data_IF_987673407492
#
_entry.id   IF_987673407492
#
_cell.length_a   1.000
_cell.length_b   1.000
_cell.length_c   1.000
_cell.angle_alpha   90.00
_cell.angle_beta   90.00
_cell.angle_gamma   90.00
#
_symmetry.space_group_name_H-M   'P 1'
#
loop_
_entity.id
_entity.type
_entity.pdbx_description
1 polymer ?
#
# COMPACT_ATOMS: atom_id res chain seq x y z
N UNK A 1 71.75 26.14 -0.19
CA UNK A 1 71.12 24.84 0.24
C UNK A 1 69.48 25.03 -0.21
N UNK A 2 68.96 24.07 -0.37
CA UNK A 2 67.91 22.92 -0.67
C UNK A 2 66.69 23.70 -0.19
N UNK A 3 65.89 23.72 -1.73
CA UNK A 3 64.42 23.00 -1.86
C UNK A 3 63.21 23.46 -1.29
N UNK A 4 62.33 24.03 -2.09
CA UNK A 4 60.78 23.33 -2.83
C UNK A 4 59.79 23.71 -1.46
N UNK A 5 59.11 24.57 -2.57
CA UNK A 5 57.68 24.58 -2.11
C UNK A 5 56.81 23.36 -2.11
N UNK A 6 55.79 23.23 -1.03
CA UNK A 6 54.87 22.65 -0.91
C UNK A 6 53.49 22.98 -0.43
N UNK A 7 52.39 23.38 -1.39
CA UNK A 7 51.16 23.24 -0.67
C UNK A 7 50.88 22.14 -0.03
N UNK A 8 49.30 22.96 0.70
CA UNK A 8 48.39 21.15 0.87
C UNK A 8 47.15 21.46 0.86
N UNK A 9 46.32 21.57 0.47
CA UNK A 9 44.76 21.55 -0.03
C UNK A 9 43.91 20.38 0.86
N UNK A 10 42.81 21.07 1.22
CA UNK A 10 41.75 20.60 1.55
C UNK A 10 41.16 19.70 2.52
N UNK A 11 40.44 19.56 3.63
CA UNK A 11 39.33 18.86 3.76
C UNK A 11 39.53 17.31 4.28
N UNK A 12 39.49 17.03 5.72
CA UNK A 12 38.30 16.46 5.98
C UNK A 12 37.83 16.86 7.22
N UNK A 13 37.01 17.25 7.72
CA UNK A 13 36.06 17.58 9.25
C UNK A 13 35.72 16.56 9.84
N UNK A 14 36.57 16.08 10.99
CA UNK A 14 36.32 15.56 11.60
C UNK A 14 35.23 15.60 13.21
N UNK A 15 33.94 16.16 12.57
CA UNK A 15 33.37 16.48 13.61
C UNK A 15 32.77 15.19 14.95
N UNK A 16 34.30 14.98 15.84
CA UNK A 16 34.38 14.33 17.35
C UNK A 16 33.44 15.76 17.85
N UNK A 17 32.15 15.17 18.48
CA UNK A 17 32.05 16.63 19.75
C UNK A 17 31.19 15.56 20.36
N UNK A 18 31.88 15.34 21.89
CA UNK A 18 31.78 14.15 23.29
C UNK A 18 30.61 15.19 23.84
N UNK A 19 29.35 14.97 24.40
CA UNK A 19 29.21 15.07 25.52
C UNK A 19 28.39 14.07 26.54
N UNK A 20 28.68 13.38 27.09
CA UNK A 20 28.22 12.74 28.11
C UNK A 20 27.04 12.79 28.72
N UNK A 21 25.77 13.29 28.07
CA UNK A 21 24.44 13.65 29.13
C UNK A 21 24.32 12.31 29.64
N UNK A 22 23.96 12.41 31.24
CA UNK A 22 23.60 11.58 31.75
C UNK A 22 21.82 11.10 31.56
N UNK A 23 21.87 9.85 31.54
CA UNK A 23 20.11 9.37 30.92
C UNK A 23 19.63 9.71 32.11
N UNK A 24 18.28 10.30 32.48
CA UNK A 24 17.73 10.48 33.09
C UNK A 24 16.48 9.12 33.22
N UNK A 25 16.71 7.69 33.60
CA UNK A 25 16.23 6.95 33.67
C UNK A 25 14.78 6.71 34.43
N UNK A 26 13.49 7.41 34.50
CA UNK A 26 12.48 6.90 34.95
C UNK A 26 11.94 7.20 34.35
N UNK A 27 11.12 6.37 33.67
CA UNK A 27 9.90 6.05 32.89
C UNK A 27 9.50 6.46 31.49
N UNK A 28 10.74 6.29 30.61
CA UNK A 28 10.35 6.85 29.16
C UNK A 28 10.14 5.85 28.00
N UNK A 29 9.54 4.52 28.25
CA UNK A 29 9.38 3.56 27.63
C UNK A 29 7.42 4.45 26.99
N UNK A 30 6.75 4.90 27.98
CA UNK A 30 5.21 4.92 27.63
C UNK A 30 5.68 6.28 26.14
N UNK A 31 6.27 7.53 26.27
CA UNK A 31 6.87 7.98 25.08
C UNK A 31 6.44 7.39 23.51
N UNK A 32 7.46 5.93 23.32
CA UNK A 32 7.43 5.29 22.01
C UNK A 32 6.03 4.81 21.76
N UNK A 33 4.76 4.79 23.09
CA UNK A 33 3.83 4.00 22.53
C UNK A 33 2.64 5.28 21.83
N UNK A 34 2.82 6.15 22.09
CA UNK A 34 2.10 7.04 21.67
C UNK A 34 2.15 7.67 20.15
N UNK A 35 3.28 7.18 19.54
CA UNK A 35 4.33 7.97 18.35
C UNK A 35 3.93 6.57 17.57
N UNK A 36 3.13 5.49 18.47
CA UNK A 36 3.08 3.75 17.60
C UNK A 36 1.32 4.35 16.58
N UNK A 37 0.72 5.02 17.05
CA UNK A 37 -0.61 5.36 16.70
C UNK A 37 -0.58 6.30 15.42
N UNK A 38 0.40 6.80 14.96
CA UNK A 38 -0.04 7.65 13.49
C UNK A 38 0.82 6.52 12.62
N UNK A 39 0.84 5.17 12.41
CA UNK A 39 1.47 4.34 11.49
C UNK A 39 0.63 3.01 11.08
N UNK A 40 -0.23 3.04 11.89
CA UNK A 40 -1.50 1.94 11.99
C UNK A 40 -2.16 1.88 11.21
N UNK A 41 -2.59 2.61 9.86
CA UNK A 41 -3.38 2.72 8.80
C UNK A 41 -3.11 2.82 7.45
N UNK A 42 -2.04 1.78 7.29
CA UNK A 42 -1.87 1.46 5.55
C UNK A 42 -1.86 -0.44 5.72
N UNK A 43 -3.33 -1.31 6.12
CA UNK A 43 -3.09 -2.56 5.87
C UNK A 43 -4.69 -3.17 5.46
N UNK A 44 -5.04 -3.19 4.33
CA UNK A 44 -6.03 -3.95 3.33
C UNK A 44 -5.76 -5.18 3.69
N UNK A 45 -6.51 -5.88 4.50
CA UNK A 45 -7.04 -7.03 5.39
C UNK A 45 -7.62 -8.14 4.38
N UNK A 46 -7.07 -9.41 3.69
CA UNK A 46 -7.93 -10.17 3.14
C UNK A 46 -8.06 -11.42 3.77
N UNK A 47 -8.73 -12.48 4.42
CA UNK A 47 -8.76 -13.57 5.95
C UNK A 47 -9.02 -14.93 4.37
N UNK A 48 -8.05 -15.72 4.65
CA UNK A 48 -8.71 -17.16 3.76
C UNK A 48 -9.91 -17.69 4.64
N UNK A 49 -10.37 -18.35 4.41
CA UNK A 49 -9.76 -20.28 3.89
C UNK A 49 -10.44 -21.13 2.94
N UNK A 50 -9.24 -21.96 2.99
CA UNK A 50 -9.28 -23.44 2.63
C UNK A 50 -10.72 -24.49 2.94
N UNK A 51 -11.25 -25.47 1.60
CA UNK A 51 -11.19 -26.66 2.21
C UNK A 51 -11.45 -27.36 1.16
N UNK A 52 -11.19 -29.04 1.34
CA UNK A 52 -10.79 -29.94 0.32
C UNK A 52 -11.64 -30.87 -0.49
N UNK A 53 -11.15 -31.71 -1.25
CA UNK A 53 -11.14 -32.77 -2.23
C UNK A 53 -12.31 -33.10 -2.40
N UNK A 54 -12.89 -34.20 -3.85
CA UNK A 54 -12.74 -35.30 -4.03
C UNK A 54 -12.76 -35.67 -5.64
N UNK A 55 -12.45 -36.75 -5.50
CA UNK A 55 -11.87 -37.85 -6.65
C UNK A 55 -13.46 -37.90 -8.05
N UNK A 56 -13.20 -38.54 -9.53
CA UNK A 56 -13.32 -39.19 -9.48
C UNK A 56 -14.42 -39.90 -10.52
N UNK A 57 -14.90 -39.89 -11.47
CA UNK A 57 -14.56 -40.50 -13.04
C UNK A 57 -15.23 -40.36 -14.12
N UNK A 58 -14.93 -40.68 -15.12
CA UNK A 58 -15.12 -40.72 -16.71
C UNK A 58 -16.23 -41.03 -17.20
N UNK A 59 -17.06 -40.64 -17.73
CA UNK A 59 -17.73 -41.58 -19.56
C UNK A 59 -17.31 -41.00 -20.13
N UNK A 60 -16.82 -40.90 -21.40
CA UNK A 60 -17.34 -40.17 -22.79
C UNK A 60 -18.34 -40.64 -23.45
N UNK A 61 -19.09 -40.21 -23.59
CA UNK A 61 -19.73 -40.30 -25.36
C UNK A 61 -20.61 -39.32 -26.28
N UNK A 62 -19.62 -39.19 -27.29
CA UNK A 62 -20.33 -38.20 -28.42
C UNK A 62 -20.71 -36.82 -28.44
N UNK A 63 -20.01 -36.11 -29.12
CA UNK A 63 -19.93 -34.73 -29.58
C UNK A 63 -21.05 -34.66 -31.14
N UNK A 64 -21.74 -34.00 -30.70
CA UNK A 64 -22.71 -33.80 -32.05
C UNK A 64 -22.67 -31.90 -31.80
N UNK A 65 -21.46 -31.91 -33.40
CA UNK A 65 -21.26 -30.22 -33.04
C UNK A 65 -22.06 -29.17 -33.43
N UNK A 66 -22.84 -28.69 -32.89
CA UNK A 66 -23.88 -27.70 -33.10
C UNK A 66 -23.14 -26.54 -32.85
N UNK A 67 -22.28 -25.92 -33.39
CA UNK A 67 -21.86 -24.79 -33.33
C UNK A 67 -22.52 -23.60 -32.44
N UNK A 68 -23.22 -23.53 -31.25
CA UNK A 68 -23.92 -22.44 -30.53
C UNK A 68 -22.75 -21.32 -30.80
N UNK A 69 -23.13 -19.96 -31.27
CA UNK A 69 -22.31 -19.28 -31.50
C UNK A 69 -23.21 -18.76 -29.66
N UNK A 70 -21.99 -18.93 -28.61
CA UNK A 70 -22.31 -18.30 -27.75
C UNK A 70 -22.94 -16.79 -27.56
N UNK A 71 -24.61 -16.82 -27.51
CA UNK A 71 -25.06 -15.36 -27.53
C UNK A 71 -24.90 -14.55 -26.16
N UNK A 72 -23.44 -13.91 -26.13
CA UNK A 72 -23.43 -13.52 -24.73
C UNK A 72 -24.79 -12.75 -24.30
N UNK A 73 -25.39 -13.11 -22.81
CA UNK A 73 -26.20 -12.68 -22.55
C UNK A 73 -26.50 -11.17 -22.02
N UNK A 74 -27.19 -10.25 -22.75
CA UNK A 74 -27.41 -9.13 -22.77
C UNK A 74 -27.31 -8.35 -21.50
N UNK A 75 -28.11 -9.49 -20.59
CA UNK A 75 -27.65 -8.79 -19.31
C UNK A 75 -26.87 -9.13 -18.92
N UNK A 76 -25.50 -9.54 -18.96
CA UNK A 76 -24.47 -9.62 -18.27
C UNK A 76 -23.94 -8.64 -18.29
N UNK A 77 -23.25 -7.98 -17.14
CA UNK A 77 -22.69 -6.63 -16.99
C UNK A 77 -20.92 -7.00 -16.89
N UNK A 78 -20.07 -6.10 -17.58
CA UNK A 78 -18.80 -6.15 -17.49
C UNK A 78 -18.21 -4.91 -17.82
N UNK A 79 -17.46 -4.25 -16.80
CA UNK A 79 -17.06 -3.05 -17.21
C UNK A 79 -15.45 -3.53 -16.66
N UNK A 80 -14.43 -2.80 -17.00
CA UNK A 80 -12.96 -2.55 -16.55
C UNK A 80 -12.47 -1.23 -16.45
N UNK A 81 -12.29 -0.34 -15.49
CA UNK A 81 -11.71 1.30 -14.92
C UNK A 81 -10.19 1.17 -15.16
N UNK A 82 -9.89 2.10 -16.26
CA UNK A 82 -8.39 2.62 -16.27
C UNK A 82 -8.19 3.92 -15.78
N UNK A 83 -7.20 4.54 -15.61
CA UNK A 83 -6.31 5.78 -15.30
C UNK A 83 -5.01 6.13 -15.71
N UNK A 84 -5.25 7.48 -16.27
CA UNK A 84 -4.21 7.45 -16.75
C UNK A 84 -3.45 8.72 -16.82
N UNK A 85 -1.87 9.59 -16.49
CA UNK A 85 -1.78 10.53 -16.28
C UNK A 85 -1.42 11.18 -17.21
N UNK A 86 -2.22 12.60 -17.81
CA UNK A 86 -1.95 13.40 -18.62
C UNK A 86 -1.41 15.00 -17.65
N UNK A 87 -0.12 14.97 -17.95
CA UNK A 87 0.36 16.40 -17.14
C UNK A 87 -0.57 16.66 -15.68
N UNK A 88 -1.17 17.53 -16.13
CA UNK A 88 -1.97 18.01 -14.22
C UNK A 88 -3.06 17.34 -14.69
N UNK A 89 -3.18 16.29 -15.20
CA UNK A 89 -5.00 15.28 -15.65
C UNK A 89 -5.03 13.84 -15.01
N UNK A 90 -6.10 13.34 -14.50
CA UNK A 90 -6.53 11.89 -14.81
C UNK A 90 -6.91 11.71 -15.60
N UNK A 91 -6.86 11.03 -16.70
CA UNK A 91 -8.17 10.21 -17.89
C UNK A 91 -8.13 9.16 -16.91
N UNK A 92 -9.50 9.29 -16.78
CA UNK A 92 -10.66 8.12 -16.35
C UNK A 92 -11.20 7.09 -17.82
N UNK A 93 -10.87 6.26 -17.97
CA UNK A 93 -11.58 5.26 -18.92
C UNK A 93 -12.00 3.69 -18.59
N UNK A 94 -13.67 3.44 -18.84
CA UNK A 94 -14.10 2.61 -18.65
C UNK A 94 -14.64 2.27 -19.91
N UNK A 95 -13.87 0.86 -19.99
CA UNK A 95 -14.05 -0.20 -21.41
C UNK A 95 -15.80 -1.05 -20.57
N UNK A 96 -16.70 -1.11 -21.32
CA UNK A 96 -18.08 -1.80 -21.05
C UNK A 96 -18.62 -2.68 -22.40
N UNK A 97 -19.31 -3.21 -21.64
CA UNK A 97 -20.36 -3.77 -22.28
C UNK A 97 -21.50 -3.25 -22.13
N UNK A 98 -21.90 -2.33 -21.23
CA UNK A 98 -23.09 -1.67 -21.29
C UNK A 98 -24.08 -0.67 -21.83
N UNK A 99 -25.46 -0.84 -22.23
CA UNK A 99 -25.94 -0.05 -23.19
C UNK A 99 -25.44 1.36 -22.72
N UNK A 100 -25.39 2.24 -24.36
CA UNK A 100 -24.85 3.61 -24.36
C UNK A 100 -26.08 4.04 -23.67
N UNK A 101 -25.38 5.09 -22.70
CA UNK A 101 -26.05 6.01 -21.59
C UNK A 101 -26.18 5.98 -20.51
N UNK A 102 -25.47 4.27 -20.70
CA UNK A 102 -25.29 3.85 -18.66
C UNK A 102 -24.04 4.97 -17.90
N UNK A 103 -24.91 5.27 -16.93
CA UNK A 103 -24.05 6.37 -16.12
C UNK A 103 -23.41 5.69 -14.99
N UNK A 104 -22.04 6.30 -14.95
CA UNK A 104 -21.12 5.49 -13.65
C UNK A 104 -20.58 6.73 -12.84
N UNK A 105 -20.57 6.54 -11.41
CA UNK A 105 -20.59 7.08 -10.67
C UNK A 105 -18.79 6.93 -10.53
N UNK A 106 -18.09 7.58 -10.49
CA UNK A 106 -16.70 7.38 -10.93
C UNK A 106 -15.89 8.37 -10.62
N UNK A 107 -15.12 8.36 -9.36
CA UNK A 107 -14.61 9.23 -8.18
C UNK A 107 -12.68 8.52 -8.84
N UNK A 108 -12.38 9.49 -8.36
CA UNK A 108 -10.69 9.44 -7.94
C UNK A 108 -10.34 10.54 -6.36
N UNK A 109 -9.30 9.72 -6.01
CA UNK A 109 -9.12 10.03 -4.72
C UNK A 109 -7.52 9.97 -4.56
N UNK A 110 -6.76 11.29 -4.31
CA UNK A 110 -5.26 10.93 -3.31
C UNK A 110 -5.60 10.89 -1.75
N UNK A 111 -5.09 9.61 -1.18
CA UNK A 111 -5.46 9.35 0.43
C UNK A 111 -4.14 9.91 0.66
N UNK A 112 -3.22 10.94 0.73
CA UNK A 112 -2.49 11.67 1.52
C UNK A 112 -2.90 11.70 2.55
N UNK A 113 -2.43 11.66 3.74
CA UNK A 113 -3.24 11.80 5.41
C UNK A 113 -2.97 13.37 5.60
N UNK A 114 -1.99 13.70 5.21
CA UNK A 114 -2.34 15.86 5.17
C UNK A 114 -3.10 16.21 4.88
N UNK A 115 -3.29 15.63 3.28
CA UNK A 115 -4.19 16.86 2.54
C UNK A 115 -5.00 15.89 1.37
N UNK A 116 -5.96 14.78 1.83
CA UNK A 116 -6.71 14.52 1.34
C UNK A 116 -7.67 15.07 0.11
N UNK A 117 -7.16 14.66 -1.32
CA UNK A 117 -8.19 15.29 -2.52
C UNK A 117 -9.22 14.03 -3.03
N UNK A 118 -10.15 14.56 -3.08
CA UNK A 118 -11.38 13.74 -4.21
C UNK A 118 -11.70 14.53 -5.02
N UNK A 119 -12.43 13.88 -6.51
CA UNK A 119 -13.16 14.44 -6.95
C UNK A 119 -14.17 13.16 -7.59
N UNK A 120 -15.45 13.81 -8.10
CA UNK A 120 -16.46 12.46 -8.62
C UNK A 120 -16.82 12.78 -9.55
N UNK A 121 -17.86 11.99 -10.78
CA UNK A 121 -18.55 12.48 -11.62
C UNK A 121 -18.86 11.59 -12.33
N UNK A 122 -20.34 11.77 -12.90
CA UNK A 122 -21.23 10.77 -13.25
C UNK A 122 -20.68 10.66 -15.11
N UNK A 123 -20.38 9.70 -15.48
CA UNK A 123 -19.58 9.48 -16.68
C UNK A 123 -20.65 8.41 -17.52
N UNK A 124 -21.00 8.97 -18.42
CA UNK A 124 -21.92 8.14 -19.48
C UNK A 124 -21.40 7.58 -20.56
N UNK A 125 -21.44 6.36 -20.92
CA UNK A 125 -21.17 5.21 -21.71
C UNK A 125 -21.50 5.89 -23.24
N UNK A 126 -20.59 5.48 -24.53
CA UNK A 126 -21.11 5.34 -25.67
C UNK A 126 -19.93 4.79 -26.23
N UNK A 127 -20.59 3.60 -27.26
CA UNK A 127 -19.64 2.73 -27.87
C UNK A 127 -19.00 2.24 -26.71
N UNK A 128 -19.08 1.76 -26.08
CA UNK A 128 -18.86 0.25 -25.35
C UNK A 128 -17.44 1.39 -24.67
N UNK A 129 -17.76 2.81 -24.01
CA UNK A 129 -16.41 3.32 -23.37
C UNK A 129 -17.39 4.55 -22.66
N UNK A 130 -16.70 4.87 -21.12
CA UNK A 130 -16.95 5.99 -20.58
C UNK A 130 -15.50 6.79 -20.41
N UNK A 131 -15.54 7.74 -21.08
CA UNK A 131 -14.48 8.61 -20.79
C UNK A 131 -14.03 10.02 -20.12
N UNK A 132 -13.73 10.08 -18.91
CA UNK A 132 -13.31 11.41 -18.27
C UNK A 132 -12.11 11.96 -17.69
N UNK A 133 -11.88 13.37 -17.67
CA UNK A 133 -10.61 13.58 -17.56
C UNK A 133 -11.04 14.95 -16.33
N UNK A 134 -10.24 14.00 -15.52
CA UNK A 134 -9.97 14.77 -13.53
C UNK A 134 -9.12 15.73 -13.85
N UNK A 135 -8.93 17.53 -13.68
CA UNK A 135 -7.68 18.10 -13.03
C UNK A 135 -7.65 18.39 -11.75
N UNK A 136 -6.03 17.66 -12.04
CA UNK A 136 -5.86 17.37 -10.47
C UNK A 136 -4.23 18.73 -10.19
N UNK A 137 -4.02 19.62 -10.34
CA UNK A 137 -3.08 20.38 -10.90
C UNK A 137 -2.84 20.59 -9.32
N UNK A 138 -3.45 20.92 -8.24
CA UNK A 138 -3.64 20.95 -6.87
C UNK A 138 -3.15 19.95 -6.26
N UNK A 139 -3.41 18.55 -6.62
CA UNK A 139 -3.00 17.40 -5.51
C UNK A 139 -1.23 17.23 -5.27
N UNK A 140 -1.83 16.67 -4.22
CA UNK A 140 -0.30 16.39 -3.57
C UNK A 140 0.11 14.94 -4.48
N UNK A 141 1.76 14.84 -4.46
CA UNK A 141 2.72 13.39 -5.11
C UNK A 141 2.19 12.51 -4.32
N UNK A 142 1.69 11.65 -5.43
CA UNK A 142 1.07 10.43 -4.88
C UNK A 142 0.51 9.31 -5.31
N UNK A 143 0.00 8.58 -5.05
CA UNK A 143 -1.19 7.25 -5.88
C UNK A 143 -2.35 7.71 -5.93
N UNK A 144 -3.00 7.87 -7.17
CA UNK A 144 -4.74 8.45 -7.08
C UNK A 144 -5.31 6.92 -7.27
N UNK A 145 -6.22 6.87 -6.67
CA UNK A 145 -6.72 5.72 -6.84
C UNK A 145 -8.37 6.02 -7.57
N UNK A 146 -8.87 5.00 -8.36
CA UNK A 146 -10.10 5.34 -8.92
C UNK A 146 -11.23 4.39 -8.68
N UNK A 147 -11.98 4.36 -8.20
CA UNK A 147 -13.52 3.87 -8.10
C UNK A 147 -14.24 4.12 -8.72
N UNK A 148 -15.17 3.33 -9.55
CA UNK A 148 -16.16 3.54 -10.26
C UNK A 148 -17.52 2.25 -10.35
N UNK A 149 -18.52 2.79 -10.43
CA UNK A 149 -19.73 1.96 -10.13
C UNK A 149 -20.80 2.13 -10.96
N UNK A 150 -21.54 1.14 -11.33
CA UNK A 150 -23.12 1.28 -11.86
C UNK A 150 -24.28 1.27 -10.66
N UNK A 151 -24.72 2.15 -10.67
CA UNK A 151 -25.73 2.40 -9.35
C UNK A 151 -27.12 2.32 -10.15
N UNK A 152 -28.43 1.86 -9.12
CA UNK A 152 -29.41 2.24 -9.85
C UNK A 152 -30.31 2.80 -8.70
N UNK A 153 -29.84 3.35 -7.57
CA UNK A 153 -30.76 3.59 -6.17
C UNK A 153 -30.42 5.43 -6.27
N UNK A 154 -29.67 5.61 -6.80
CA UNK A 154 -29.76 7.50 -7.74
C UNK A 154 -30.73 7.86 -7.77
N UNK A 155 -31.25 8.49 -7.46
CA UNK A 155 -32.88 9.18 -7.63
C UNK A 155 -32.05 10.90 -8.39
N UNK A 156 -31.28 11.19 -7.62
CA UNK A 156 -30.72 12.46 -8.50
C UNK A 156 -29.97 12.45 -9.83
N UNK A 157 -29.40 11.22 -10.18
CA UNK A 157 -28.70 10.67 -11.48
C UNK A 157 -29.17 8.83 -11.72
N UNK A 158 -30.75 8.92 -12.48
CA UNK A 158 -31.30 7.71 -12.51
C UNK A 158 -30.55 7.05 -13.72
N UNK A 159 -30.38 5.68 -13.60
CA UNK A 159 -30.13 5.42 -15.00
C UNK A 159 -30.99 5.56 -16.39
N UNK A 160 -30.50 6.01 -17.38
CA UNK A 160 -31.58 5.97 -18.78
C UNK A 160 -32.39 4.56 -18.80
N UNK A 161 -33.83 5.25 -19.61
CA UNK A 161 -35.07 4.38 -19.65
C UNK A 161 -34.44 2.93 -20.39
N UNK A 162 -33.34 2.66 -21.45
CA UNK A 162 -32.91 1.92 -22.03
C UNK A 162 -32.30 1.16 -21.32
N UNK A 163 -30.95 1.23 -20.28
CA UNK A 163 -30.78 0.72 -19.00
C UNK A 163 -31.52 -0.13 -17.93
N UNK A 164 -32.54 0.65 -16.84
CA UNK A 164 -33.92 0.32 -16.43
C UNK A 164 -34.39 -0.79 -17.53
N UNK A 165 -35.08 -0.60 -18.90
CA UNK A 165 -35.59 -1.80 -19.29
C UNK A 165 -34.36 -3.35 -19.62
N UNK A 166 -33.06 -2.87 -19.85
CA UNK A 166 -32.63 -4.16 -20.03
C UNK A 166 -31.87 -4.74 -18.40
N UNK A 167 -31.73 -3.98 -17.05
CA UNK A 167 -31.08 -4.39 -16.05
C UNK A 167 -32.08 -4.06 -15.11
N UNK A 168 -33.29 -3.86 -15.12
CA UNK A 168 -34.18 -3.25 -14.17
C UNK A 168 -33.98 -2.20 -13.80
N UNK A 169 -35.42 -1.58 -13.17
CA UNK A 169 -35.33 -0.57 -11.84
C UNK A 169 -34.54 -0.80 -10.90
N UNK A 170 -33.71 -1.52 -10.41
CA UNK A 170 -32.87 -1.74 -8.62
C UNK A 170 -31.90 -2.59 -9.73
N UNK A 171 -31.30 -3.11 -11.07
CA UNK A 171 -30.90 -4.09 -11.27
C UNK A 171 -30.80 -5.54 -11.26
N UNK A 172 -32.39 -5.62 -10.73
CA UNK A 172 -32.59 -7.08 -10.19
C UNK A 172 -32.64 -8.09 -11.45
N UNK A 173 -32.23 -7.49 -12.97
CA UNK A 173 -32.38 -8.35 -14.14
C UNK A 173 -30.48 -8.34 -14.45
N UNK A 174 -29.81 -7.88 -13.80
CA UNK A 174 -28.42 -7.79 -13.70
C UNK A 174 -27.54 -8.99 -13.69
N UNK A 175 -26.79 -9.57 -14.57
CA UNK A 175 -25.98 -10.89 -14.34
C UNK A 175 -24.61 -10.19 -14.31
N UNK A 176 -24.14 -11.42 -13.90
CA UNK A 176 -22.40 -11.79 -14.08
C UNK A 176 -21.71 -11.32 -12.24
N UNK A 177 -20.20 -11.76 -12.55
CA UNK A 177 -19.30 -11.81 -11.29
C UNK A 177 -19.04 -10.03 -10.82
N UNK A 178 -19.65 -8.89 -11.68
CA UNK A 178 -19.37 -7.97 -10.97
C UNK A 178 -20.91 -7.28 -10.37
N UNK A 179 -22.15 -8.24 -10.57
CA UNK A 179 -23.48 -7.79 -9.94
C UNK A 179 -23.30 -7.87 -8.76
N UNK A 180 -23.25 -6.89 -7.98
CA UNK A 180 -23.68 -7.30 -5.70
C UNK A 180 -24.45 -6.71 -5.74
N UNK A 181 -25.00 -7.38 -4.47
CA UNK A 181 -26.56 -6.78 -3.72
C UNK A 181 -26.09 -5.61 -2.88
N UNK A 182 -26.85 -4.52 -2.99
CA UNK A 182 -26.97 -3.38 -2.22
C UNK A 182 -28.44 -3.47 -1.35
N UNK A 183 -28.42 -2.18 -0.49
CA UNK A 183 -29.30 -1.80 0.41
C UNK A 183 -30.57 -1.98 -0.70
N UNK A 184 -31.93 -2.89 0.01
CA UNK A 184 -33.16 -2.27 -0.44
C UNK A 184 -33.70 -3.04 -1.38
N UNK A 185 -32.33 -4.18 -2.06
CA UNK A 185 -33.30 -5.16 -3.28
C UNK A 185 -32.49 -4.72 -4.35
N UNK A 186 -31.42 -3.31 -4.07
CA UNK A 186 -30.70 -2.85 -5.31
C UNK A 186 -29.45 -3.45 -5.30
N UNK A 187 -28.87 -3.34 -6.90
CA UNK A 187 -27.90 -4.39 -7.37
C UNK A 187 -26.67 -3.20 -7.85
N UNK A 188 -25.59 -3.05 -7.49
CA UNK A 188 -24.69 -2.67 -8.03
C UNK A 188 -23.46 -3.16 -9.34
N UNK A 189 -23.19 -2.50 -10.41
CA UNK A 189 -22.02 -3.24 -11.15
C UNK A 189 -20.87 -2.48 -10.33
N UNK A 190 -20.16 -3.44 -9.78
CA UNK A 190 -19.16 -2.80 -9.23
C UNK A 190 -17.62 -3.16 -9.69
N UNK A 191 -16.72 -2.11 -10.30
CA UNK A 191 -16.13 -2.17 -11.07
C UNK A 191 -14.72 -2.06 -10.40
N UNK A 192 -13.47 -2.99 -11.09
CA UNK A 192 -12.09 -3.48 -9.70
C UNK A 192 -11.87 -1.67 -9.67
N UNK A 193 -10.98 -1.63 -8.76
CA UNK A 193 -10.40 -0.43 -8.32
C UNK A 193 -9.40 -0.55 -8.72
N UNK A 194 -8.68 0.40 -9.49
CA UNK A 194 -7.30 0.95 -10.08
C UNK A 194 -6.46 1.71 -9.29
N UNK A 195 -5.14 2.06 -9.11
CA UNK A 195 -4.43 3.23 -8.89
C UNK A 195 -3.45 3.81 -9.64
N UNK A 196 -3.14 5.22 -9.74
CA UNK A 196 -1.85 5.53 -10.45
C UNK A 196 -1.00 6.45 -10.13
N UNK A 197 0.56 6.27 -9.98
CA UNK A 197 1.13 7.33 -9.70
C UNK A 197 1.22 9.02 -10.31
N UNK A 198 0.81 9.16 -9.52
CA UNK A 198 1.16 10.97 -10.07
C UNK A 198 2.35 11.99 -9.00
N UNK A 199 2.58 13.09 -9.87
CA UNK A 199 3.11 12.91 -11.20
C UNK A 199 3.19 12.12 -12.14
N UNK A 200 3.86 10.92 -11.48
CA UNK A 200 4.79 10.08 -12.08
C UNK A 200 5.60 8.97 -11.24
N UNK A 201 5.44 8.04 -11.56
CA UNK A 201 5.91 6.95 -10.54
C UNK A 201 7.48 7.06 -10.29
N UNK A 202 8.27 7.78 -10.49
CA UNK A 202 9.38 8.48 -10.11
C UNK A 202 9.39 9.33 -9.41
N UNK A 203 8.20 10.72 -9.07
CA UNK A 203 8.04 11.47 -8.54
C UNK A 203 7.54 10.87 -7.31
N UNK A 204 6.48 9.58 -7.18
CA UNK A 204 5.89 8.88 -6.28
C UNK A 204 7.26 8.09 -5.46
N UNK A 205 8.21 7.25 -6.03
CA UNK A 205 9.34 7.23 -5.91
C UNK A 205 9.90 7.95 -4.72
N UNK A 206 10.45 8.96 -5.20
CA UNK A 206 11.30 10.01 -4.74
C UNK A 206 10.42 10.26 -3.42
N UNK A 207 9.45 10.73 -3.50
CA UNK A 207 8.44 11.05 -2.10
C UNK A 207 8.61 9.82 -1.00
N UNK A 208 8.26 8.70 -1.91
CA UNK A 208 8.31 7.41 -0.56
C UNK A 208 9.61 7.16 -0.04
N UNK A 209 11.03 7.36 -0.70
CA UNK A 209 12.20 7.20 -0.42
C UNK A 209 12.56 8.52 1.08
N UNK A 210 11.92 9.22 0.56
CA UNK A 210 12.70 10.55 1.42
C UNK A 210 11.62 10.38 2.67
N UNK A 211 10.52 9.98 2.78
CA UNK A 211 9.71 9.61 3.63
C UNK A 211 10.21 8.40 4.72
N UNK A 212 10.31 7.37 4.13
CA UNK A 212 11.30 5.77 4.47
C UNK A 212 12.27 6.70 5.47
N UNK A 213 13.37 7.56 4.45
CA UNK A 213 14.57 7.75 5.51
C UNK A 213 14.05 8.78 6.27
N UNK A 214 13.32 9.63 6.36
CA UNK A 214 12.94 10.70 7.47
C UNK A 214 12.34 9.96 8.63
N UNK A 215 11.58 9.20 8.41
CA UNK A 215 10.78 8.16 9.47
C UNK A 215 11.95 7.14 10.16
N UNK A 216 12.82 6.84 9.19
CA UNK A 216 14.10 5.88 10.28
C UNK A 216 14.52 6.59 11.14
N UNK A 217 15.53 7.88 10.23
CA UNK A 217 15.93 8.74 11.29
C UNK A 217 14.92 9.40 12.46
N UNK A 218 13.80 9.28 12.53
CA UNK A 218 12.57 9.85 13.52
C UNK A 218 12.57 9.37 14.34
N UNK A 219 12.80 7.81 14.07
CA UNK A 219 12.66 6.63 15.29
C UNK A 219 14.18 6.39 15.90
N UNK A 220 15.12 6.88 15.26
CA UNK A 220 16.65 6.76 16.10
C UNK A 220 15.82 7.54 17.09
N UNK A 221 15.68 9.16 16.16
CA UNK A 221 15.81 10.19 17.41
C UNK A 221 14.96 10.04 18.41
N UNK A 222 14.59 10.05 18.44
CA UNK A 222 13.01 9.44 18.98
C UNK A 222 13.37 8.43 20.14
N UNK A 223 13.68 7.50 19.91
CA UNK A 223 14.45 6.57 20.99
C UNK A 223 15.39 7.24 21.97
N UNK A 224 15.95 8.01 21.83
CA UNK A 224 16.80 9.17 22.91
C UNK A 224 18.00 8.11 22.91
N UNK A 225 18.86 7.45 21.97
CA UNK A 225 19.94 6.21 22.13
C UNK A 225 19.54 4.87 22.43
N UNK A 226 18.20 4.52 22.62
CA UNK A 226 18.42 3.33 22.34
C UNK A 226 18.52 2.92 21.45
N UNK A 227 18.20 3.03 20.08
CA UNK A 227 18.62 2.44 18.61
C UNK A 227 19.65 3.53 18.38
N UNK A 228 20.46 3.05 18.11
CA UNK A 228 21.70 3.79 17.55
C UNK A 228 21.39 3.67 16.16
N UNK A 229 21.45 2.88 14.97
CA UNK A 229 21.02 2.29 13.98
C UNK A 229 20.23 1.66 13.26
N UNK A 230 19.88 1.86 12.27
CA UNK A 230 19.13 0.69 11.34
C UNK A 230 19.44 1.00 9.92
N UNK A 231 19.34 0.07 9.07
CA UNK A 231 20.04 -0.31 7.91
C UNK A 231 19.96 -1.91 7.60
N UNK A 232 19.86 -2.18 6.18
CA UNK A 232 20.27 -3.50 5.52
C UNK A 232 21.19 -4.35 6.19
N UNK A 233 20.68 -5.19 6.45
CA UNK A 233 21.59 -5.95 7.25
C UNK A 233 23.22 -6.58 6.60
N UNK A 234 22.45 -6.61 5.12
CA UNK A 234 23.85 -6.63 3.75
C UNK A 234 23.59 -5.70 3.34
N UNK A 235 25.08 -4.90 3.39
CA UNK A 235 24.96 -3.52 2.11
C UNK A 235 24.88 -3.90 0.56
N UNK A 236 24.62 -4.82 0.10
CA UNK A 236 24.40 -5.08 -1.23
C UNK A 236 22.91 -5.75 -1.47
N UNK A 237 21.94 -5.91 -0.06
CA UNK A 237 20.50 -6.82 -0.31
C UNK A 237 19.60 -5.13 0.00
N UNK A 238 18.60 -5.73 -0.85
CA UNK A 238 17.43 -4.67 0.07
C UNK A 238 17.01 -5.18 1.10
N UNK A 239 16.33 -3.82 1.51
CA UNK A 239 15.17 -4.24 2.74
C UNK A 239 15.04 -5.27 3.69
N UNK A 240 14.99 -6.32 2.86
CA UNK A 240 14.43 -7.79 2.99
C UNK A 240 14.65 -7.96 4.29
N UNK A 241 16.11 -8.04 5.09
CA UNK A 241 16.99 -7.87 5.89
C UNK A 241 17.31 -6.70 6.62
N UNK A 242 16.82 -6.64 7.61
CA UNK A 242 16.96 -5.26 8.54
C UNK A 242 18.07 -5.45 10.07
N UNK A 243 19.52 -4.84 9.92
CA UNK A 243 20.20 -4.96 11.43
C UNK A 243 19.48 -3.18 12.25
N UNK A 244 19.07 -3.37 13.13
CA UNK A 244 19.05 -2.72 14.20
C UNK A 244 20.06 -2.95 15.42
N UNK A 245 20.88 -1.85 15.28
CA UNK A 245 21.80 -1.74 16.99
C UNK A 245 21.24 -0.90 17.56
N UNK A 246 21.53 -1.45 19.00
CA UNK A 246 20.73 -1.03 20.28
C UNK A 246 21.56 -0.61 21.27
N UNK A 247 21.77 0.28 21.75
CA UNK A 247 23.00 0.76 22.97
C UNK A 247 22.83 -0.11 24.31
N UNK A 248 24.10 -0.43 25.21
CA UNK A 248 23.98 -1.03 26.51
C UNK A 248 22.80 -1.06 27.40
N UNK A 249 22.34 -0.38 27.09
CA UNK A 249 20.48 -0.26 27.95
C UNK A 249 19.73 -1.66 27.88
N UNK A 250 19.76 -2.84 26.52
CA UNK A 250 20.09 -3.32 26.18
C UNK A 250 20.18 -4.97 27.16
N UNK A 251 21.73 -4.47 27.66
CA UNK A 251 22.35 -5.53 28.89
C UNK A 251 21.41 -5.43 30.21
N UNK A 252 20.82 -4.09 30.52
CA UNK A 252 20.26 -3.50 31.93
C UNK A 252 18.82 -3.95 31.66
N UNK A 253 18.48 -4.74 30.73
CA UNK A 253 17.21 -5.02 30.18
C UNK A 253 16.08 -5.64 30.43
N UNK A 254 15.07 -6.13 31.63
CA UNK A 254 14.50 -7.12 31.78
C UNK A 254 14.03 -8.34 30.34
N UNK A 255 14.30 -9.40 30.30
CA UNK A 255 14.30 -10.45 29.16
C UNK A 255 12.36 -10.00 28.98
N UNK A 256 11.45 -9.85 29.33
CA UNK A 256 10.11 -9.70 28.59
C UNK A 256 9.98 -8.21 27.96
N UNK A 257 10.83 -6.93 28.30
CA UNK A 257 10.86 -5.71 27.64
C UNK A 257 12.09 -5.93 26.70
N UNK A 258 12.98 -6.88 26.33
CA UNK A 258 13.23 -6.78 25.18
C UNK A 258 12.54 -7.42 24.36
N UNK A 259 12.06 -8.53 24.30
CA UNK A 259 10.82 -9.28 23.61
C UNK A 259 9.84 -8.38 23.37
N UNK A 260 9.87 -7.50 23.86
CA UNK A 260 8.54 -6.62 23.56
C UNK A 260 9.31 -5.47 22.58
N UNK A 261 10.20 -4.95 23.29
CA UNK A 261 10.85 -3.80 22.05
C UNK A 261 11.65 -4.39 21.05
N UNK A 262 11.87 -5.46 20.87
CA UNK A 262 12.37 -6.41 19.30
C UNK A 262 11.02 -6.88 18.17
N UNK A 263 10.11 -7.34 18.78
CA UNK A 263 8.66 -7.15 18.17
C UNK A 263 8.30 -6.17 18.22
N UNK A 264 7.85 -4.74 18.50
CA UNK A 264 7.07 -3.63 18.30
C UNK A 264 8.42 -2.95 17.52
N UNK A 265 9.49 -2.73 17.40
CA UNK A 265 10.20 -1.91 16.44
C UNK A 265 10.64 -2.73 15.04
N UNK A 266 10.43 -3.94 15.71
CA UNK A 266 10.64 -4.85 14.02
C UNK A 266 9.37 -5.07 13.52
N UNK A 267 7.63 -4.87 13.39
CA UNK A 267 6.60 -4.37 13.05
C UNK A 267 6.71 -2.89 12.50
N UNK A 268 6.68 -2.31 13.31
CA UNK A 268 6.86 -0.76 12.73
C UNK A 268 7.85 -0.68 11.63
N UNK A 269 9.03 -1.16 11.92
CA UNK A 269 10.04 -1.39 10.61
C UNK A 269 9.41 -1.56 9.49
N UNK A 270 8.93 -3.49 9.34
CA UNK A 270 8.30 -3.87 8.71
C UNK A 270 7.58 -3.17 7.42
N UNK A 271 6.51 -2.42 8.83
CA UNK A 271 5.19 -1.60 7.76
C UNK A 271 5.53 -0.78 6.97
N UNK A 272 6.63 0.03 7.82
CA UNK A 272 6.99 1.11 6.85
C UNK A 272 8.29 0.72 6.02
N UNK A 273 8.47 -0.41 5.94
CA UNK A 273 9.35 -1.05 4.63
C UNK A 273 8.60 -1.09 3.42
N UNK A 274 7.16 -1.96 3.64
CA UNK A 274 6.09 -1.90 2.57
C UNK A 274 5.43 -0.86 2.29
N UNK A 275 5.08 0.32 3.42
CA UNK A 275 4.35 0.93 2.89
C UNK A 275 5.38 2.18 1.88
N UNK A 276 6.58 2.27 1.85
CA UNK A 276 7.51 2.77 1.32
C UNK A 276 7.90 2.16 0.13
N UNK A 277 7.41 1.06 -0.53
CA UNK A 277 7.61 -0.05 -1.36
C UNK A 277 9.32 -0.16 -1.48
N UNK A 278 9.90 -0.49 -0.37
CA UNK A 278 11.29 -0.66 -0.37
C UNK A 278 11.92 -2.24 -0.73
N UNK A 279 10.51 -2.93 -0.47
CA UNK A 279 10.96 -4.35 -1.07
C UNK A 279 9.11 -4.74 -1.97
N UNK A 280 8.91 -6.33 -2.40
CA UNK A 280 8.07 -6.11 -2.89
C UNK A 280 6.97 -6.58 -1.88
N UNK A 281 5.26 -6.20 -2.38
CA UNK A 281 4.31 -6.16 -1.32
C UNK A 281 4.50 -7.84 -0.74
N UNK A 282 4.94 -8.95 -0.98
CA UNK A 282 5.00 -10.05 -0.63
C UNK A 282 6.36 -10.87 0.07
N UNK A 283 6.90 -9.64 0.01
CA UNK A 283 8.39 -10.40 0.44
C UNK A 283 8.29 -10.02 1.50
N UNK A 284 8.66 -11.15 2.69
CA UNK A 284 8.92 -11.16 4.14
C UNK A 284 10.04 -10.07 4.25
N UNK A 285 10.09 -9.51 5.71
CA UNK A 285 11.11 -8.42 5.92
C UNK A 285 11.63 -8.96 7.12
N UNK A 286 12.90 -9.36 7.58
CA UNK A 286 13.65 -9.95 8.92
C UNK A 286 14.06 -8.55 9.26
N UNK A 287 13.56 -8.23 10.70
CA UNK A 287 14.67 -7.71 11.79
C UNK A 287 15.54 -8.08 12.84
N UNK A 288 16.72 -8.26 12.78
CA UNK A 288 17.80 -8.37 13.44
C UNK A 288 18.21 -7.19 14.53
N UNK A 289 18.51 -7.86 15.60
CA UNK A 289 19.11 -7.05 16.77
C UNK A 289 20.25 -6.96 16.80
N UNK A 290 21.24 -5.95 17.53
CA UNK A 290 22.77 -6.00 17.49
C UNK A 290 23.28 -5.55 18.49
N UNK A 291 24.14 -5.15 19.23
CA UNK A 291 25.23 -4.22 19.99
C UNK A 291 25.85 -3.73 19.31
N UNK A 292 26.69 -2.60 19.84
CA UNK A 292 27.54 -1.45 18.88
C UNK A 292 29.05 -2.40 18.47
N UNK A 293 29.15 -3.50 19.03
CA UNK A 293 30.16 -4.50 18.08
C UNK A 293 29.54 -5.77 17.83
N UNK A 294 28.53 -5.78 16.84
CA UNK A 294 28.12 -6.41 16.48
C UNK A 294 27.76 -8.28 16.89
N UNK A 295 27.58 -8.04 18.20
CA UNK A 295 27.23 -9.29 18.76
C UNK A 295 25.49 -9.46 18.84
N UNK A 296 25.05 -10.29 17.71
CA UNK A 296 23.66 -11.02 17.60
C UNK A 296 22.73 -10.74 19.07
N UNK A 297 21.76 -9.99 19.30
CA UNK A 297 20.96 -10.06 20.68
C UNK A 297 19.85 -10.29 20.28
N UNK A 298 19.31 -9.92 19.14
CA UNK A 298 17.66 -10.68 18.98
C UNK A 298 17.69 -10.90 17.58
N UNK A 299 16.78 -12.39 17.32
CA UNK A 299 16.37 -12.43 15.62
C UNK A 299 14.97 -13.11 16.08
N UNK A 300 13.91 -13.00 14.69
CA UNK A 300 12.50 -13.46 14.50
C UNK A 300 12.28 -15.12 14.37
N UNK A 301 11.38 -15.36 15.11
CA UNK A 301 11.00 -17.46 15.75
C UNK A 301 10.11 -17.28 14.31
N UNK A 302 10.15 -18.75 13.89
CA UNK A 302 9.57 -19.30 13.07
C UNK A 302 8.43 -18.99 13.33
N UNK A 303 7.50 -19.26 14.27
CA UNK A 303 6.46 -18.99 14.60
C UNK A 303 5.75 -17.48 15.18
N UNK A 304 6.50 -16.53 14.58
CA UNK A 304 6.48 -15.40 15.31
C UNK A 304 6.71 -14.97 16.66
N UNK A 305 7.20 -13.51 17.26
CA UNK A 305 8.10 -12.85 18.38
C UNK A 305 9.30 -13.29 18.10
N UNK A 306 10.26 -12.85 18.88
CA UNK A 306 11.66 -12.86 18.81
C UNK A 306 12.66 -13.72 19.93
N UNK A 307 13.79 -14.50 19.72
CA UNK A 307 14.44 -15.10 20.73
C UNK A 307 15.44 -14.12 20.62
N UNK A 308 15.67 -13.84 22.61
CA UNK A 308 16.54 -13.26 22.89
C UNK A 308 17.65 -14.10 23.20
N UNK A 309 19.24 -13.25 22.90
CA UNK A 309 20.56 -14.20 22.60
C UNK A 309 21.06 -13.84 23.90
N UNK A 310 22.28 -14.48 24.94
CA UNK A 310 22.59 -14.23 26.13
C UNK A 310 24.16 -13.79 25.77
#
# INVERSE_FOLDING_TARGET
MFKKTKTNENDVDSLKSNSKKKPFYKRWWFIIIVILIFVSSISSNDKNPNEQTSKENNTESQIEKVTIQEKEDPTEFKADLTLEVDKQNIIATINTNAPDGTLFETSIINADMNNFKSASEFIAAKDGKATYTFTVADWPTGYIGGISSMRFDLEDHPQPANVIDLYGSKGEKAKGDQIVDAHDGFKYGQIQTVTVAYPSKQAVKEKLDKLFIDTLNSMIEKSNGVIISIQPYLKDKDWSTVAVTVSDSWYSSPEHEKERFAEQIATTIEQLIHNCEQVEKDKSVQVYYFDSYQKELASPKILGGYEIKR
#
